data_IF_929776577585
#
_entry.id   IF_929776577585
#
_cell.length_a   1.000
_cell.length_b   1.000
_cell.length_c   1.000
_cell.angle_alpha   90.00
_cell.angle_beta   90.00
_cell.angle_gamma   90.00
#
_symmetry.space_group_name_H-M   'P 1'
#
loop_
_entity.id
_entity.type
_entity.pdbx_description
1 polymer ?
#
# COMPACT_ATOMS: atom_id res chain seq x y z
N UNK A 1 -0.64 22.77 28.44
CA UNK A 1 0.32 23.14 27.17
C UNK A 1 0.67 21.70 26.61
N UNK A 2 1.11 20.97 27.08
CA UNK A 2 1.24 19.51 26.63
C UNK A 2 -0.21 18.83 25.63
N UNK A 3 -1.66 19.15 26.53
CA UNK A 3 -2.50 18.13 25.62
C UNK A 3 -2.85 19.32 24.45
N UNK A 4 -2.38 20.33 24.21
CA UNK A 4 -2.99 21.34 23.27
C UNK A 4 -1.56 21.31 22.28
N UNK A 5 -0.26 21.03 22.49
CA UNK A 5 0.52 21.14 21.64
C UNK A 5 0.88 19.88 21.33
N UNK A 6 1.38 18.71 22.06
CA UNK A 6 1.37 17.38 21.59
C UNK A 6 0.73 17.25 20.54
N UNK A 7 1.73 15.89 19.52
CA UNK A 7 1.17 15.59 18.57
C UNK A 7 1.50 13.90 18.83
N UNK A 8 1.97 13.23 19.83
CA UNK A 8 2.83 12.23 19.58
C UNK A 8 1.65 11.18 19.01
N UNK A 9 0.23 10.71 19.67
CA UNK A 9 -0.95 10.55 19.18
C UNK A 9 -0.56 10.00 17.69
N UNK A 10 -0.42 11.29 17.27
CA UNK A 10 -0.55 10.94 15.46
C UNK A 10 0.45 10.31 15.04
N UNK A 11 1.79 10.89 15.39
CA UNK A 11 2.74 10.13 15.17
C UNK A 11 2.83 8.81 15.24
N UNK A 12 2.67 7.99 16.36
CA UNK A 12 2.05 6.96 16.68
C UNK A 12 1.17 6.00 15.88
N UNK A 13 -0.04 6.61 15.34
CA UNK A 13 -0.71 6.14 14.76
C UNK A 13 -0.39 6.03 12.84
N UNK A 14 0.45 6.99 12.55
CA UNK A 14 0.95 6.81 11.41
C UNK A 14 2.60 6.19 11.51
N UNK A 15 2.91 5.84 12.03
CA UNK A 15 3.81 4.45 12.95
C UNK A 15 3.07 3.30 12.47
N UNK A 16 1.60 3.20 12.86
CA UNK A 16 1.35 2.00 12.78
C UNK A 16 0.75 1.50 11.61
N UNK A 17 0.40 2.87 10.93
CA UNK A 17 -0.44 2.64 9.95
C UNK A 17 0.90 2.22 8.27
N UNK A 18 2.03 3.18 9.08
CA UNK A 18 3.55 2.44 7.93
C UNK A 18 3.63 1.58 7.84
N UNK A 19 3.93 0.73 9.45
CA UNK A 19 4.17 -0.98 9.53
C UNK A 19 2.97 -2.12 8.73
N UNK A 20 1.46 -1.33 9.22
CA UNK A 20 0.61 -2.62 8.44
C UNK A 20 0.89 -1.88 7.13
N UNK A 21 1.10 -0.82 6.09
CA UNK A 21 0.94 -0.85 5.12
C UNK A 21 2.38 -1.29 4.12
N UNK A 22 3.53 -1.66 4.58
CA UNK A 22 4.47 -2.64 4.76
C UNK A 22 4.41 -3.77 4.62
N UNK A 23 3.63 -4.40 5.47
CA UNK A 23 3.16 -5.89 5.32
C UNK A 23 2.01 -6.03 4.16
N UNK A 24 0.79 -5.48 4.47
CA UNK A 24 0.07 -5.10 3.39
C UNK A 24 0.75 -5.01 1.68
N UNK A 25 1.99 -4.51 1.30
CA UNK A 25 2.64 -3.69 0.06
C UNK A 25 3.69 -5.23 -0.16
N UNK A 26 3.99 -6.10 0.97
CA UNK A 26 4.58 -7.25 0.63
C UNK A 26 3.84 -8.63 0.22
N UNK A 27 2.23 -8.67 0.70
CA UNK A 27 1.43 -9.40 0.74
C UNK A 27 1.03 -9.07 -0.93
N UNK A 28 0.98 -7.63 -1.34
CA UNK A 28 0.27 -7.81 -2.53
C UNK A 28 1.12 -8.06 -3.84
N UNK A 29 2.62 -7.65 -3.18
CA UNK A 29 3.78 -8.48 -4.22
C UNK A 29 3.58 -9.58 -4.56
N UNK A 30 3.22 -10.07 -3.57
CA UNK A 30 3.14 -12.13 -3.55
C UNK A 30 1.85 -12.31 -4.60
N UNK A 31 0.80 -11.70 -4.38
CA UNK A 31 -0.08 -11.34 -5.05
C UNK A 31 0.07 -10.99 -6.82
N UNK A 32 0.98 -10.22 -6.85
CA UNK A 32 1.31 -9.64 -8.62
C UNK A 32 2.10 -10.70 -8.76
N UNK A 33 2.92 -11.30 -8.09
CA UNK A 33 3.62 -12.57 -8.70
C UNK A 33 3.17 -13.70 -8.64
N UNK A 34 2.09 -14.17 -8.22
CA UNK A 34 1.25 -15.08 -8.15
C UNK A 34 -0.14 -15.40 -9.41
N UNK A 35 -0.35 -14.12 -9.79
CA UNK A 35 -1.41 -14.12 -10.77
C UNK A 35 -0.55 -13.70 -11.96
N UNK A 36 0.92 -13.73 -11.97
CA UNK A 36 1.69 -13.35 -13.29
C UNK A 36 1.59 -14.64 -14.55
N UNK A 37 1.50 -14.68 -16.00
CA UNK A 37 1.44 -15.73 -16.37
C UNK A 37 2.09 -16.85 -16.48
N UNK A 38 3.43 -16.41 -15.62
CA UNK A 38 4.40 -17.76 -15.30
C UNK A 38 3.86 -18.50 -14.48
N UNK A 39 3.87 -18.00 -13.41
CA UNK A 39 3.15 -18.79 -12.09
C UNK A 39 1.73 -19.09 -12.13
N UNK A 40 0.77 -18.42 -12.72
CA UNK A 40 -0.70 -19.01 -12.35
C UNK A 40 -1.30 -19.43 -11.28
N UNK A 41 -1.06 -19.25 -10.03
CA UNK A 41 -1.04 -20.02 -9.07
C UNK A 41 -2.46 -19.44 -8.14
N UNK A 42 -2.87 -18.14 -8.42
CA UNK A 42 -4.07 -17.44 -8.06
C UNK A 42 -4.45 -16.49 -9.48
N UNK A 43 -6.00 -16.54 -9.28
CA UNK A 43 -6.80 -15.82 -10.31
C UNK A 43 -7.13 -14.75 -9.51
N UNK A 44 -7.11 -13.36 -10.13
CA UNK A 44 -8.01 -12.61 -9.56
C UNK A 44 -9.44 -11.93 -10.08
N UNK A 45 -10.55 -12.11 -9.37
CA UNK A 45 -11.86 -11.76 -9.80
C UNK A 45 -11.57 -10.08 -10.70
N UNK A 46 -12.66 -9.95 -11.64
CA UNK A 46 -13.08 -8.79 -12.53
C UNK A 46 -13.36 -7.82 -11.52
N UNK A 47 -13.64 -8.03 -10.28
CA UNK A 47 -14.07 -6.94 -9.44
C UNK A 47 -12.81 -6.10 -8.62
N UNK A 48 -11.34 -6.60 -9.11
CA UNK A 48 -10.18 -6.61 -8.52
C UNK A 48 -9.22 -6.13 -9.40
N UNK A 49 -9.45 -6.76 -10.69
CA UNK A 49 -8.48 -6.69 -11.92
C UNK A 49 -9.02 -5.49 -13.09
N UNK A 50 -8.44 -5.21 -13.60
CA UNK A 50 -8.90 -4.63 -14.80
C UNK A 50 -8.63 -5.74 -16.08
N UNK A 51 -9.08 -5.13 -17.45
CA UNK A 51 -8.75 -5.82 -18.71
C UNK A 51 -7.71 -4.96 -19.30
N UNK A 52 -7.25 -5.31 -19.99
CA UNK A 52 -6.55 -5.02 -21.35
C UNK A 52 -7.55 -4.81 -22.39
N UNK A 53 -7.22 -3.31 -23.08
CA UNK A 53 -8.04 -3.21 -24.31
C UNK A 53 -7.40 -3.78 -25.38
N UNK A 54 -6.12 -4.11 -25.45
CA UNK A 54 -5.61 -4.55 -26.95
C UNK A 54 -5.70 -6.40 -26.15
N UNK A 55 -5.35 -6.94 -25.29
CA UNK A 55 -5.81 -7.86 -25.12
C UNK A 55 -6.63 -8.83 -23.84
N UNK A 56 -7.41 -9.08 -24.74
CA UNK A 56 -8.78 -9.59 -24.11
C UNK A 56 -8.70 -10.54 -22.88
N UNK A 57 -7.62 -11.10 -22.78
CA UNK A 57 -7.29 -12.41 -22.20
C UNK A 57 -6.33 -11.87 -21.36
N UNK A 58 -6.13 -10.64 -20.84
CA UNK A 58 -4.92 -10.55 -20.08
C UNK A 58 -6.08 -9.76 -19.08
N UNK A 59 -5.61 -9.88 -17.44
CA UNK A 59 -6.10 -9.54 -16.14
C UNK A 59 -4.91 -8.81 -15.74
N UNK A 60 -5.33 -7.66 -15.40
CA UNK A 60 -4.00 -7.07 -14.42
C UNK A 60 -4.21 -6.99 -13.28
N UNK A 61 -3.41 -7.09 -12.34
CA UNK A 61 -3.71 -7.73 -10.86
C UNK A 61 -4.12 -5.78 -9.96
N UNK A 62 -4.77 -5.25 -10.77
CA UNK A 62 -4.66 -3.34 -10.49
C UNK A 62 -4.46 -3.36 -9.05
N UNK A 63 -5.47 -3.73 -8.17
CA UNK A 63 -5.83 -3.26 -6.73
C UNK A 63 -4.29 -3.82 -6.12
N UNK A 64 -3.48 -5.00 -6.28
CA UNK A 64 -2.48 -5.62 -5.55
C UNK A 64 -1.26 -4.54 -5.87
N UNK A 65 -1.25 -3.81 -7.39
CA UNK A 65 -0.22 -2.97 -7.61
C UNK A 65 -0.39 -1.52 -6.81
N UNK A 66 -1.57 -0.83 -6.84
CA UNK A 66 -2.41 0.45 -6.05
C UNK A 66 -2.09 -0.11 -4.25
N UNK A 67 -2.34 -1.23 -3.37
CA UNK A 67 -1.90 -1.50 -2.48
C UNK A 67 -0.10 -1.27 -1.92
N UNK A 68 0.80 -1.88 -3.05
CA UNK A 68 1.73 -1.85 -2.84
C UNK A 68 2.65 -0.48 -3.41
N UNK A 69 2.10 0.31 -4.44
CA UNK A 69 2.53 1.87 -4.46
C UNK A 69 1.96 2.91 -3.16
N UNK A 70 0.66 2.38 -2.34
CA UNK A 70 0.29 3.20 -1.30
C UNK A 70 1.45 3.46 -0.47
N UNK A 71 1.92 2.21 0.23
CA UNK A 71 2.85 2.60 0.99
C UNK A 71 4.03 3.56 1.29
N UNK A 72 4.14 4.28 0.04
CA UNK A 72 5.17 5.78 -0.28
C UNK A 72 4.52 6.23 0.42
N UNK A 73 3.56 6.89 0.07
CA UNK A 73 2.62 7.71 0.80
C UNK A 73 2.12 8.09 1.89
N UNK A 74 1.95 6.93 2.57
CA UNK A 74 1.41 6.59 4.29
C UNK A 74 3.00 6.97 4.65
N UNK A 75 3.94 6.51 4.34
CA UNK A 75 5.52 6.84 4.95
C UNK A 75 6.00 8.35 4.78
N UNK A 76 5.72 8.50 3.85
CA UNK A 76 6.22 10.19 3.55
C UNK A 76 5.28 11.21 4.45
N UNK A 77 3.79 10.54 4.92
CA UNK A 77 3.21 11.69 5.78
C UNK A 77 3.55 10.90 7.15
N UNK A 78 4.48 10.27 7.36
CA UNK A 78 4.94 9.98 9.12
C UNK A 78 5.94 10.78 9.07
N UNK A 79 7.06 10.15 7.82
CA UNK A 79 8.22 11.33 8.17
C UNK A 79 8.27 12.71 7.60
N UNK A 80 7.40 13.37 7.68
CA UNK A 80 6.98 15.14 7.21
C UNK A 80 6.06 15.21 8.58
N UNK A 81 5.45 15.07 9.35
CA UNK A 81 5.07 14.97 10.67
C UNK A 81 6.05 15.05 11.53
N UNK A 82 7.04 14.00 11.81
CA UNK A 82 7.99 13.43 12.51
C UNK A 82 9.18 14.57 12.67
N UNK A 83 9.35 14.92 11.16
CA UNK A 83 10.06 16.22 11.28
C UNK A 83 9.76 17.64 11.18
N UNK A 84 8.29 17.79 11.04
CA UNK A 84 7.69 18.96 11.30
C UNK A 84 7.37 19.07 13.21
N UNK A 85 7.51 18.12 14.09
CA UNK A 85 7.52 18.19 15.08
C UNK A 85 8.98 18.33 15.85
N UNK A 86 9.94 18.00 14.82
CA UNK A 86 11.53 18.17 15.65
C UNK A 86 11.49 19.57 16.03
N UNK A 87 12.09 19.80 17.45
CA UNK A 87 11.99 21.14 17.65
C UNK A 87 11.91 21.05 19.16
#
# INVERSE_FOLDING_TARGET
>A
LDAVSDRDFALEYLNAASITAMHLSRLAEEMVIWCSAQFKFIGMSDKFSTGSSIMPQKRNPDAAELIRSKIGRIVGCYNSLMLSMKG
#
